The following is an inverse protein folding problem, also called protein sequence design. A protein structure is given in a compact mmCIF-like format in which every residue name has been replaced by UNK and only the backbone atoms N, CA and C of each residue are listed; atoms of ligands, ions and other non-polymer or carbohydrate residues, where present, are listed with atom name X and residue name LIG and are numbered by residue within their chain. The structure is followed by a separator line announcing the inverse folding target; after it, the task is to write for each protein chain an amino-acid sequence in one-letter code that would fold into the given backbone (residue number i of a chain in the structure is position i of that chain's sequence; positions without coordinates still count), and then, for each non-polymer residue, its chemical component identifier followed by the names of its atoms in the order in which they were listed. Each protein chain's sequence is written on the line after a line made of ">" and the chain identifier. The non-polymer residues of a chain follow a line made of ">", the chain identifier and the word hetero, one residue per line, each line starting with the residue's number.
data_IF_773474228481
#
_entry.id   IF_773474228481
#
_cell.length_a   1.000
_cell.length_b   1.000
_cell.length_c   1.000
_cell.angle_alpha   90.00
_cell.angle_beta   90.00
_cell.angle_gamma   90.00
#
_symmetry.space_group_name_H-M   'P 1'
#
loop_
_entity.id
_entity.type
_entity.pdbx_description
1 polymer ?
#
# COMPACT_ATOMS: atom_id res chain seq x y z
N UNK A 1 28.29 -23.90 5.77
CA UNK A 1 28.33 -22.83 6.49
C UNK A 1 29.05 -23.28 7.79
N UNK A 2 29.72 -22.71 8.74
CA UNK A 2 30.29 -23.11 9.77
C UNK A 2 29.14 -23.65 10.98
N UNK A 3 29.20 -24.15 12.18
CA UNK A 3 28.23 -24.62 13.23
C UNK A 3 27.67 -23.39 13.68
N UNK A 4 28.28 -22.46 14.63
CA UNK A 4 27.77 -21.15 15.37
C UNK A 4 27.33 -20.28 14.35
N UNK A 5 27.08 -20.35 13.27
CA UNK A 5 26.22 -19.22 12.09
C UNK A 5 25.13 -20.52 11.82
N UNK A 6 25.32 -21.55 11.78
CA UNK A 6 24.21 -22.06 11.49
C UNK A 6 23.06 -21.99 13.12
N UNK A 7 23.80 -22.31 14.17
CA UNK A 7 22.89 -22.33 15.73
C UNK A 7 22.25 -20.65 15.55
N UNK A 8 23.13 -19.44 14.93
CA UNK A 8 22.34 -18.32 15.32
C UNK A 8 21.58 -18.20 14.17
N UNK A 9 21.82 -19.39 12.82
CA UNK A 9 20.32 -19.12 11.76
C UNK A 9 18.98 -19.60 12.15
N UNK A 10 19.07 -20.78 13.20
CA UNK A 10 18.16 -21.44 13.49
C UNK A 10 17.38 -20.67 14.71
N UNK A 11 18.45 -20.10 15.57
CA UNK A 11 17.95 -19.27 16.53
C UNK A 11 16.91 -18.04 16.18
N UNK A 12 17.74 -16.90 15.04
CA UNK A 12 17.04 -16.04 14.64
C UNK A 12 15.83 -16.31 14.13
N UNK A 13 15.49 -17.64 13.16
CA UNK A 13 14.41 -17.89 12.57
C UNK A 13 13.36 -18.53 13.42
N UNK A 14 13.59 -19.20 14.53
CA UNK A 14 12.95 -19.39 15.43
C UNK A 14 12.36 -18.34 16.23
N UNK A 15 13.20 -17.36 16.72
CA UNK A 15 12.69 -16.08 17.27
C UNK A 15 11.79 -14.77 16.20
N UNK A 16 11.51 -14.70 15.30
CA UNK A 16 11.01 -14.21 14.34
C UNK A 16 9.84 -14.94 13.81
N UNK A 17 10.00 -16.54 13.77
CA UNK A 17 8.48 -17.21 13.67
C UNK A 17 7.54 -17.10 14.91
N UNK A 18 8.28 -17.37 16.37
CA UNK A 18 7.44 -17.25 17.24
C UNK A 18 6.86 -15.85 17.76
N UNK A 19 7.28 -14.94 17.57
CA UNK A 19 6.92 -13.17 17.36
C UNK A 19 6.34 -13.25 16.74
N UNK A 20 5.93 -13.97 15.46
CA UNK A 20 4.84 -13.36 14.28
C UNK A 20 3.48 -13.86 14.84
N UNK A 21 4.05 -15.37 15.60
CA UNK A 21 3.15 -16.46 15.47
C UNK A 21 2.52 -16.22 16.79
N UNK A 22 2.48 -15.67 17.71
CA UNK A 22 2.24 -15.45 19.19
C UNK A 22 2.04 -13.62 19.14
N UNK A 23 2.36 -12.84 18.31
CA UNK A 23 2.00 -11.29 18.60
C UNK A 23 1.03 -10.93 17.57
N UNK A 24 0.48 -9.79 17.85
CA UNK A 24 -0.82 -9.25 16.68
C UNK A 24 -0.31 -8.13 16.18
N UNK A 25 1.13 -8.66 16.18
CA UNK A 25 2.19 -7.38 15.28
C UNK A 25 2.05 -7.82 13.37
N UNK A 26 2.29 -7.29 12.71
CA UNK A 26 2.98 -7.27 11.29
C UNK A 26 3.77 -8.11 11.79
N UNK A 27 4.35 -9.10 10.17
CA UNK A 27 5.77 -9.37 10.26
C UNK A 27 6.80 -8.12 10.17
N UNK A 28 6.63 -7.54 9.15
CA UNK A 28 7.01 -6.36 9.34
C UNK A 28 8.02 -4.81 10.53
N UNK A 29 7.20 -5.31 11.59
CA UNK A 29 6.55 -4.46 13.06
C UNK A 29 7.04 -5.21 14.08
N UNK A 30 7.44 -6.76 13.67
CA UNK A 30 8.07 -7.98 14.58
C UNK A 30 9.34 -7.72 14.55
N UNK A 31 9.88 -7.59 13.10
CA UNK A 31 11.32 -7.39 12.32
C UNK A 31 11.82 -5.93 12.88
N UNK A 32 10.52 -5.07 13.34
CA UNK A 32 11.56 -3.70 14.06
C UNK A 32 11.90 -3.90 15.34
N UNK A 33 10.72 -4.57 16.04
CA UNK A 33 10.77 -4.63 17.45
C UNK A 33 11.93 -5.84 17.88
N UNK A 34 12.25 -6.67 17.23
CA UNK A 34 13.66 -7.66 17.66
C UNK A 34 14.66 -7.11 17.37
N UNK A 35 15.04 -6.19 16.43
CA UNK A 35 16.16 -6.17 15.77
C UNK A 35 16.64 -4.11 15.34
N UNK A 36 15.67 -3.62 15.24
CA UNK A 36 15.96 -2.55 15.87
C UNK A 36 16.82 -1.33 15.06
N UNK A 37 17.85 -0.74 15.38
CA UNK A 37 19.23 -0.20 14.69
C UNK A 37 20.43 -1.05 14.25
N UNK A 38 19.66 -2.41 14.27
CA UNK A 38 20.68 -3.34 14.07
C UNK A 38 21.44 -3.36 12.14
N UNK A 39 22.56 -2.87 11.68
CA UNK A 39 22.81 -3.01 10.40
C UNK A 39 23.23 -4.10 9.46
N UNK A 40 23.41 -4.44 8.58
CA UNK A 40 23.56 -5.62 7.85
C UNK A 40 22.82 -6.46 7.50
N UNK A 41 23.16 -7.77 7.86
CA UNK A 41 22.83 -8.86 7.46
C UNK A 41 22.45 -10.05 8.56
N UNK A 42 20.80 -10.08 8.77
CA UNK A 42 21.29 -11.95 10.16
C UNK A 42 20.61 -13.10 9.04
N UNK A 43 21.50 -14.18 9.19
CA UNK A 43 21.60 -15.04 8.04
C UNK A 43 20.09 -15.91 9.23
N UNK A 44 18.59 -15.93 8.56
CA UNK A 44 17.91 -16.91 9.00
C UNK A 44 18.45 -18.16 7.93
N UNK A 45 17.69 -19.45 8.18
CA UNK A 45 17.64 -20.82 7.48
C UNK A 45 17.89 -20.83 6.19
N UNK A 46 16.91 -20.61 5.22
CA UNK A 46 16.70 -20.23 4.02
C UNK A 46 17.26 -18.81 3.69
N UNK A 47 17.12 -17.86 4.06
CA UNK A 47 17.50 -16.35 3.68
C UNK A 47 18.29 -15.54 4.57
N UNK A 48 18.34 -14.21 4.00
CA UNK A 48 18.81 -13.47 4.70
C UNK A 48 17.99 -12.25 5.05
N UNK A 49 18.06 -11.88 6.06
CA UNK A 49 16.73 -10.81 6.81
C UNK A 49 18.11 -9.74 6.68
N UNK A 50 17.33 -8.56 5.94
CA UNK A 50 17.94 -7.62 5.67
C UNK A 50 17.80 -6.13 6.59
N UNK A 51 18.70 -5.45 6.94
CA UNK A 51 18.34 -4.58 8.31
C UNK A 51 18.14 -3.37 8.18
N UNK A 52 18.82 -3.04 7.07
CA UNK A 52 18.99 -1.81 6.25
C UNK A 52 19.23 -1.30 4.75
N UNK A 53 18.74 -0.12 5.17
CA UNK A 53 18.26 0.11 3.61
C UNK A 53 20.03 0.44 2.84
N UNK A 54 21.27 0.53 3.13
CA UNK A 54 22.36 0.76 2.89
C UNK A 54 23.08 -0.79 2.23
N UNK A 55 22.65 -1.61 2.89
CA UNK A 55 22.99 -3.37 2.62
C UNK A 55 21.78 -3.48 1.98
N UNK A 56 20.40 -3.25 1.83
CA UNK A 56 20.04 -3.61 0.36
C UNK A 56 19.93 -3.08 -1.26
N UNK A 57 21.02 -1.75 -0.94
CA UNK A 57 20.98 -0.61 -2.37
C UNK A 57 22.33 -1.92 -2.47
N UNK A 58 23.35 -2.34 -1.54
CA UNK A 58 24.56 -2.99 -2.05
C UNK A 58 24.11 -4.64 -2.58
N UNK A 59 23.28 -5.09 -2.09
CA UNK A 59 22.95 -6.49 -2.70
C UNK A 59 23.19 -5.97 -4.22
N UNK A 60 23.35 -7.58 -4.96
CA UNK A 60 23.79 -7.29 -6.71
C UNK A 60 22.54 -7.05 -7.12
N UNK A 61 22.04 -6.66 -8.03
CA UNK A 61 21.16 -6.86 -8.81
C UNK A 61 20.59 -7.37 -9.33
N UNK A 62 19.43 -7.92 -9.65
CA UNK A 62 18.71 -8.93 -9.63
C UNK A 62 17.21 -8.69 -10.66
N UNK A 63 17.09 -9.07 -11.74
CA UNK A 63 15.74 -8.67 -13.06
C UNK A 63 15.04 -9.89 -12.41
N UNK A 64 14.92 -10.54 -11.64
CA UNK A 64 14.01 -11.45 -10.99
C UNK A 64 12.84 -10.94 -10.24
N UNK A 65 11.82 -10.90 -10.23
CA UNK A 65 10.69 -10.31 -9.73
C UNK A 65 10.78 -10.31 -7.99
N UNK A 66 9.95 -9.45 -7.31
CA UNK A 66 9.94 -9.77 -6.06
C UNK A 66 8.95 -11.29 -6.20
N UNK A 67 9.24 -11.34 -4.64
CA UNK A 67 8.39 -12.86 -4.30
C UNK A 67 6.96 -12.33 -4.55
N UNK A 68 6.31 -13.40 -5.22
CA UNK A 68 4.78 -12.96 -5.23
C UNK A 68 3.72 -13.89 -4.05
N UNK A 69 4.11 -13.68 -2.76
CA UNK A 69 3.71 -13.92 -1.95
C UNK A 69 2.10 -13.34 -1.72
N UNK A 70 1.97 -12.00 -2.64
CA UNK A 70 1.02 -11.26 -2.11
C UNK A 70 -0.06 -11.71 -3.32
N UNK A 71 -0.17 -12.35 -4.27
CA UNK A 71 -0.91 -12.62 -5.34
C UNK A 71 -1.52 -13.59 -5.61
N UNK A 72 -1.25 -15.02 -5.09
CA UNK A 72 -1.81 -16.04 -5.69
C UNK A 72 -3.45 -16.43 -6.12
N UNK A 73 -4.47 -15.61 -6.33
CA UNK A 73 -5.48 -15.74 -6.67
C UNK A 73 -6.12 -14.31 -7.50
N UNK A 74 -5.47 -13.91 -8.34
CA UNK A 74 -5.51 -12.59 -9.24
C UNK A 74 -6.08 -13.61 -10.53
N UNK A 75 -7.01 -12.86 -11.64
CA UNK A 75 -6.93 -13.52 -12.91
C UNK A 75 -6.00 -12.05 -13.61
N UNK A 76 -5.64 -11.45 -13.06
CA UNK A 76 -4.48 -10.37 -13.58
C UNK A 76 -3.09 -10.94 -13.15
N UNK A 77 -2.21 -10.05 -14.07
CA UNK A 77 -0.91 -9.91 -13.88
C UNK A 77 -0.20 -9.10 -13.38
N UNK A 78 0.42 -8.89 -11.91
CA UNK A 78 0.71 -7.58 -11.70
C UNK A 78 2.27 -7.08 -12.28
N UNK A 79 2.45 -5.95 -12.20
CA UNK A 79 3.54 -5.54 -12.81
C UNK A 79 4.66 -6.35 -12.00
N UNK A 80 4.85 -6.37 -10.89
CA UNK A 80 5.98 -5.83 -10.05
C UNK A 80 5.98 -8.01 -10.38
N UNK A 81 5.40 -8.73 -10.78
CA UNK A 81 5.94 -10.33 -10.94
C UNK A 81 6.03 -10.52 -12.28
N UNK A 82 6.37 -9.64 -13.15
CA UNK A 82 6.81 -10.30 -14.15
C UNK A 82 8.33 -9.63 -13.63
N UNK A 83 9.30 -11.07 -14.61
CA UNK A 83 10.45 -10.93 -15.01
C UNK A 83 10.66 -9.43 -15.26
N UNK A 84 12.08 -9.33 -15.35
CA UNK A 84 12.63 -8.06 -16.50
C UNK A 84 12.89 -8.49 -18.05
N UNK A 85 11.25 -8.79 -18.61
CA UNK A 85 11.65 -8.74 -19.78
C UNK A 85 10.66 -8.54 -20.77
N UNK A 86 10.29 -8.30 -22.00
CA UNK A 86 9.67 -7.41 -23.37
C UNK A 86 8.25 -6.64 -22.28
N UNK A 87 8.04 -7.72 -21.96
CA UNK A 87 6.20 -7.38 -21.23
C UNK A 87 6.52 -6.53 -20.12
N UNK A 88 7.64 -6.75 -19.26
CA UNK A 88 7.36 -5.65 -18.29
C UNK A 88 7.97 -4.23 -18.62
N UNK A 89 9.18 -4.27 -19.66
CA UNK A 89 9.15 -3.04 -20.02
C UNK A 89 8.31 -2.47 -21.09
N UNK A 90 7.30 -3.27 -22.01
CA UNK A 90 6.42 -2.53 -22.17
C UNK A 90 5.52 -1.98 -21.20
N UNK A 91 4.83 -2.23 -20.41
CA UNK A 91 4.02 -2.18 -19.26
C UNK A 91 4.65 -1.43 -18.41
N UNK A 92 5.77 -1.00 -18.24
CA UNK A 92 6.27 0.21 -17.87
C UNK A 92 6.14 1.46 -18.58
N UNK A 93 6.74 1.30 -20.18
CA UNK A 93 6.79 2.35 -20.58
C UNK A 93 5.34 2.95 -21.00
N UNK A 94 3.81 2.28 -20.71
CA UNK A 94 2.80 2.24 -20.99
C UNK A 94 2.32 3.23 -19.47
N UNK A 95 2.59 2.72 -18.69
CA UNK A 95 2.39 3.21 -17.05
C UNK A 95 3.02 4.75 -17.45
N UNK A 96 4.27 5.10 -17.69
CA UNK A 96 4.77 6.19 -17.73
C UNK A 96 3.95 7.07 -18.50
N UNK A 97 3.56 6.83 -19.73
CA UNK A 97 3.03 7.89 -20.41
C UNK A 97 1.77 7.92 -20.03
N UNK A 98 0.84 6.99 -19.12
CA UNK A 98 -0.42 7.40 -18.90
C UNK A 98 -0.21 8.20 -17.60
N UNK A 99 1.07 7.71 -16.66
CA UNK A 99 1.23 8.25 -15.50
C UNK A 99 1.41 9.95 -15.61
N UNK A 100 1.59 10.02 -16.86
CA UNK A 100 1.90 12.08 -17.03
C UNK A 100 0.53 12.28 -17.48
N UNK A 101 -0.18 11.63 -18.15
CA UNK A 101 -1.61 12.39 -18.63
C UNK A 101 -2.37 12.35 -16.74
N UNK A 102 -2.39 11.16 -16.32
CA UNK A 102 -2.62 11.61 -14.94
C UNK A 102 -2.67 12.76 -14.28
N UNK A 103 -0.80 12.89 -14.10
CA UNK A 103 -0.72 13.48 -13.57
C UNK A 103 -1.00 14.96 -13.81
N UNK A 104 -1.36 15.10 -14.82
CA UNK A 104 -2.22 16.46 -15.29
C UNK A 104 -3.33 16.86 -14.87
N UNK A 105 -4.21 15.50 -14.85
CA UNK A 105 -5.65 15.66 -14.82
C UNK A 105 -6.03 16.01 -13.46
N UNK A 106 -4.99 15.12 -12.68
CA UNK A 106 -5.49 16.01 -11.01
C UNK A 106 -4.81 17.22 -10.67
N UNK A 107 -4.24 17.72 -11.55
CA UNK A 107 -4.37 19.28 -11.59
C UNK A 107 -5.62 20.32 -12.18
N UNK A 108 -5.89 19.36 -13.16
CA UNK A 108 -7.15 20.10 -13.49
C UNK A 108 -8.51 20.01 -13.35
N UNK A 109 -8.63 18.74 -12.56
CA UNK A 109 -9.82 18.11 -11.95
C UNK A 109 -10.47 18.67 -10.38
N UNK A 110 -11.27 19.30 -10.50
CA UNK A 110 -11.68 19.48 -9.08
C UNK A 110 -12.64 18.78 -8.70
N UNK A 111 -12.28 17.55 -7.56
CA UNK A 111 -13.20 16.59 -7.22
C UNK A 111 -13.88 17.43 -5.95
N UNK A 112 -14.92 17.65 -6.47
CA UNK A 112 -16.01 17.83 -5.30
C UNK A 112 -16.29 16.64 -4.19
N UNK A 113 -16.38 16.14 -3.29
CA UNK A 113 -16.36 14.81 -2.04
C UNK A 113 -16.64 15.55 -0.80
N UNK A 114 -17.70 15.28 0.29
CA UNK A 114 -17.75 14.93 1.94
C UNK A 114 -17.82 13.96 2.33
N UNK A 115 -17.01 13.86 3.40
CA UNK A 115 -17.20 12.60 3.76
C UNK A 115 -18.44 12.59 5.02
N UNK A 116 -19.26 11.79 5.50
CA UNK A 116 -20.75 11.68 5.71
C UNK A 116 -19.98 11.90 7.23
N UNK A 117 -20.52 12.65 8.57
CA UNK A 117 -20.11 12.51 10.06
C UNK A 117 -20.88 11.40 10.45
N UNK A 118 -19.57 10.83 11.08
CA UNK A 118 -20.27 9.33 11.79
C UNK A 118 -19.09 8.75 13.04
N UNK A 119 -19.57 7.89 13.23
CA UNK A 119 -18.58 7.15 14.77
C UNK A 119 -18.02 5.78 13.89
N UNK A 120 -17.39 5.00 13.23
CA UNK A 120 -16.87 3.77 13.29
C UNK A 120 -15.73 3.83 12.25
N UNK A 121 -16.15 2.84 10.82
CA UNK A 121 -14.86 2.29 10.11
C UNK A 121 -14.78 3.40 8.84
N UNK A 122 -14.28 4.65 8.32
CA UNK A 122 -14.09 5.22 7.55
C UNK A 122 -13.23 4.67 6.40
N UNK A 123 -12.45 3.46 6.56
CA UNK A 123 -11.34 3.18 5.44
C UNK A 123 -12.43 2.84 3.88
N UNK A 124 -13.59 1.87 4.02
CA UNK A 124 -14.18 1.87 2.67
C UNK A 124 -15.08 3.25 2.50
N UNK A 125 -15.70 3.89 2.77
CA UNK A 125 -15.72 4.91 2.70
C UNK A 125 -14.54 6.26 1.57
N UNK A 126 -13.69 5.51 2.32
CA UNK A 126 -12.52 6.53 1.10
C UNK A 126 -12.14 5.47 0.30
N UNK A 127 -12.23 4.16 0.30
CA UNK A 127 -11.75 3.64 -0.74
C UNK A 127 -12.94 3.68 -2.08
N UNK A 128 -13.96 3.95 -1.64
CA UNK A 128 -15.01 3.67 -2.69
C UNK A 128 -15.34 5.53 -3.48
N UNK A 129 -14.49 6.55 -2.68
CA UNK A 129 -14.39 7.62 -3.14
C UNK A 129 -13.05 7.64 -4.04
N UNK A 130 -11.96 7.17 -3.69
CA UNK A 130 -10.76 7.02 -4.39
C UNK A 130 -11.10 5.93 -5.84
N UNK A 131 -12.15 4.88 -5.60
CA UNK A 131 -12.03 4.01 -6.50
C UNK A 131 -12.74 4.72 -7.84
N UNK A 132 -13.81 6.29 -7.08
CA UNK A 132 -14.18 7.05 -8.57
C UNK A 132 -13.38 8.02 -9.13
N UNK A 133 -12.83 8.40 -8.32
CA UNK A 133 -11.17 9.37 -8.58
C UNK A 133 -10.46 8.07 -9.68
N UNK A 134 -9.98 7.31 -9.26
CA UNK A 134 -9.02 6.68 -10.05
C UNK A 134 -9.85 6.13 -10.91
N UNK A 135 -11.24 5.78 -11.37
CA UNK A 135 -11.66 5.58 -13.02
C UNK A 135 -11.57 6.53 -13.78
N UNK A 136 -12.21 7.92 -13.09
CA UNK A 136 -12.10 9.38 -13.70
C UNK A 136 -10.91 9.35 -14.22
N UNK A 137 -10.08 9.53 -13.08
CA UNK A 137 -8.43 9.47 -13.85
C UNK A 137 -7.70 8.56 -15.28
N UNK A 138 -8.28 7.52 -14.98
CA UNK A 138 -8.29 6.84 -16.03
C UNK A 138 -9.26 6.84 -17.42
N UNK A 139 -9.69 7.05 -17.62
CA UNK A 139 -11.24 7.61 -18.43
C UNK A 139 -11.45 8.96 -18.76
N UNK A 140 -10.95 9.37 -17.89
CA UNK A 140 -11.51 11.25 -18.34
C UNK A 140 -12.84 11.58 -17.51
N UNK A 141 -13.95 10.51 -17.10
CA UNK A 141 -15.11 10.88 -17.34
C UNK A 141 -15.62 9.94 -15.49
N UNK A 142 -16.85 10.53 -15.49
CA UNK A 142 -17.25 9.60 -14.17
C UNK A 142 -17.94 8.39 -14.48
N UNK A 143 -17.49 7.55 -13.28
CA UNK A 143 -18.36 5.71 -14.24
C UNK A 143 -19.80 5.93 -14.15
N UNK A 144 -20.70 5.08 -14.79
CA UNK A 144 -21.82 4.58 -15.13
C UNK A 144 -21.93 4.17 -13.61
N UNK A 145 -23.45 4.08 -13.40
CA UNK A 145 -24.14 2.81 -12.00
C UNK A 145 -23.54 1.78 -12.59
N UNK A 146 -23.71 1.11 -13.80
CA UNK A 146 -23.07 0.13 -14.17
C UNK A 146 -22.10 -0.36 -14.42
N UNK A 147 -20.99 0.17 -14.78
CA UNK A 147 -19.42 0.80 -14.64
C UNK A 147 -19.01 0.42 -13.54
N UNK A 148 -19.37 0.88 -12.52
CA UNK A 148 -19.28 1.42 -10.92
C UNK A 148 -19.44 -0.36 -10.16
N UNK A 149 -20.69 -0.47 -10.59
CA UNK A 149 -21.12 -2.25 -9.86
C UNK A 149 -20.26 -3.36 -10.31
N UNK A 150 -19.90 -3.05 -11.60
CA UNK A 150 -19.12 -3.80 -12.29
C UNK A 150 -17.93 -4.27 -11.66
N UNK A 151 -17.01 -3.21 -11.67
CA UNK A 151 -15.67 -3.11 -11.21
C UNK A 151 -15.09 -2.71 -9.59
N UNK A 152 -16.17 -2.06 -9.15
CA UNK A 152 -15.73 -1.63 -7.07
C UNK A 152 -16.26 -2.90 -6.78
N UNK A 153 -16.48 -3.66 -6.78
CA UNK A 153 -16.67 -5.42 -5.95
C UNK A 153 -15.12 -6.06 -6.22
N UNK A 154 -14.98 -6.01 -7.60
CA UNK A 154 -13.49 -6.68 -8.00
C UNK A 154 -12.37 -6.22 -7.16
N UNK A 155 -12.37 -4.88 -6.84
CA UNK A 155 -11.20 -4.06 -6.56
C UNK A 155 -11.33 -3.66 -5.63
N UNK A 156 -12.45 -3.62 -4.86
CA UNK A 156 -12.58 -4.35 -3.06
C UNK A 156 -12.49 -5.42 -2.64
N UNK A 157 -12.55 -6.45 -3.76
CA UNK A 157 -12.17 -7.85 -3.13
C UNK A 157 -10.43 -8.04 -2.55
N UNK A 158 -9.54 -7.33 -4.31
CA UNK A 158 -8.78 -7.49 -4.14
C UNK A 158 -7.99 -6.41 -2.83
N UNK A 159 -8.55 -5.30 -2.37
CA UNK A 159 -7.91 -4.83 -0.97
C UNK A 159 -8.34 -6.37 -0.08
N UNK A 160 -9.40 -6.28 0.21
CA UNK A 160 -9.66 -7.27 1.20
C UNK A 160 -8.43 -8.12 1.63
N UNK A 161 -8.40 -9.19 0.05
CA UNK A 161 -7.26 -9.72 0.49
C UNK A 161 -6.03 -8.90 0.75
N UNK A 162 -5.47 -8.10 0.16
CA UNK A 162 -4.10 -7.60 0.39
C UNK A 162 -4.09 -7.54 1.99
N UNK A 163 -5.46 -6.69 2.59
CA UNK A 163 -5.48 -6.38 3.52
C UNK A 163 -5.97 -7.88 5.05
N UNK A 164 -5.96 -8.91 3.92
CA UNK A 164 -5.91 -10.34 5.12
C UNK A 164 -7.95 -9.99 5.61
N UNK A 165 -8.46 -9.51 5.17
CA UNK A 165 -9.70 -9.52 5.62
C UNK A 165 -10.41 -11.05 5.15
N UNK A 166 -10.07 -11.19 3.73
CA UNK A 166 -10.56 -12.69 3.70
C UNK A 166 -9.37 -13.48 2.58
N UNK A 167 -9.69 -14.30 2.95
CA UNK A 167 -8.13 -15.69 2.47
C UNK A 167 -8.76 -16.22 1.30
N UNK A 168 -10.36 -15.75 0.55
CA UNK A 168 -10.70 -16.61 -0.49
C UNK A 168 -10.99 -15.37 -1.61
N UNK A 169 -10.73 -15.53 -2.75
CA UNK A 169 -11.23 -14.82 -3.98
C UNK A 169 -13.04 -14.70 -3.74
N UNK A 170 -13.66 -13.42 -4.09
CA UNK A 170 -14.31 -13.26 -5.18
C UNK A 170 -14.33 -13.48 -6.52
N UNK A 171 -14.42 -14.58 -7.10
CA UNK A 171 -13.58 -14.96 -8.53
C UNK A 171 -14.77 -14.12 -9.53
N UNK A 172 -16.21 -13.99 -8.86
CA UNK A 172 -17.09 -13.49 -9.62
C UNK A 172 -16.70 -12.31 -9.99
N UNK A 173 -16.75 -11.22 -8.86
CA UNK A 173 -16.44 -9.98 -8.57
C UNK A 173 -15.43 -9.71 -9.58
N UNK A 174 -14.17 -10.61 -9.41
CA UNK A 174 -12.89 -10.26 -10.21
C UNK A 174 -13.01 -9.98 -11.86
N UNK A 175 -14.14 -11.52 -12.35
CA UNK A 175 -14.59 -11.57 -13.77
C UNK A 175 -15.42 -10.12 -14.44
N UNK A 176 -15.88 -9.98 -13.27
CA UNK A 176 -16.65 -8.80 -13.80
C UNK A 176 -15.86 -7.49 -14.28
N UNK A 177 -14.90 -6.83 -13.03
CA UNK A 177 -14.02 -6.42 -13.20
C UNK A 177 -13.48 -6.72 -14.53
N UNK A 178 -12.82 -7.43 -14.85
CA UNK A 178 -12.30 -8.16 -15.98
C UNK A 178 -12.51 -7.85 -17.30
N UNK A 179 -14.21 -8.09 -17.42
CA UNK A 179 -14.95 -8.31 -18.59
C UNK A 179 -15.21 -6.87 -18.86
N UNK A 180 -15.20 -6.12 -17.93
CA UNK A 180 -16.07 -4.22 -17.46
C UNK A 180 -14.60 -3.63 -18.50
N UNK A 181 -13.33 -3.52 -17.81
CA UNK A 181 -12.16 -3.51 -18.36
C UNK A 181 -11.83 -3.47 -19.78
N UNK A 182 -12.07 -4.88 -20.02
CA UNK A 182 -11.89 -5.10 -21.85
C UNK A 182 -12.76 -4.28 -22.58
N UNK A 183 -14.11 -4.07 -22.25
CA UNK A 183 -15.46 -3.44 -22.50
C UNK A 183 -14.55 -2.17 -22.87
N UNK A 184 -14.10 -1.20 -21.82
CA UNK A 184 -14.15 0.43 -21.83
C UNK A 184 -12.48 0.16 -22.71
N UNK A 185 -11.65 -0.67 -22.77
CA UNK A 185 -10.39 -0.69 -23.19
C UNK A 185 -11.20 -0.69 -24.92
N UNK A 186 -11.93 -1.51 -25.28
CA UNK A 186 -12.27 -1.68 -26.94
C UNK A 186 -12.83 -0.85 -26.96
N UNK A 187 -13.83 0.43 -26.29
CA UNK A 187 -14.31 0.94 -26.49
C UNK A 187 -13.33 2.86 -27.35
N UNK A 188 -12.49 2.74 -26.53
CA UNK A 188 -11.41 3.59 -26.75
C UNK A 188 -11.67 4.24 -27.06
N UNK A 189 -12.50 5.33 -26.31
CA UNK A 189 -12.31 6.57 -26.11
C UNK A 189 -11.61 7.78 -26.16
N UNK A 190 -11.38 8.68 -27.02
CA UNK A 190 -10.71 9.91 -27.23
C UNK A 190 -10.18 9.97 -26.16
N UNK A 191 -10.70 10.12 -24.69
CA UNK A 191 -10.15 10.51 -23.53
C UNK A 191 -9.59 9.28 -22.69
N UNK A 192 -9.59 8.26 -23.31
CA UNK A 192 -9.08 7.21 -22.31
C UNK A 192 -7.36 7.61 -22.56
N UNK A 193 -6.88 7.39 -21.25
CA UNK A 193 -5.58 7.49 -21.11
C UNK A 193 -4.47 6.65 -21.75
N UNK A 194 -4.78 5.94 -22.76
CA UNK A 194 -3.91 5.03 -23.73
C UNK A 194 -4.79 5.11 -25.23
N UNK A 195 -5.66 6.33 -25.40
CA UNK A 195 -5.86 6.16 -26.39
C UNK A 195 -4.90 6.34 -27.75
N UNK A 196 -4.35 7.04 -28.15
CA UNK A 196 -3.14 7.63 -28.87
C UNK A 196 -1.74 6.52 -28.49
N UNK A 197 -1.75 5.30 -27.19
CA UNK A 197 -0.44 4.39 -26.74
C UNK A 197 -0.76 3.39 -27.72
N UNK A 198 0.10 3.55 -29.07
CA UNK A 198 0.52 2.23 -29.67
C UNK A 198 1.14 0.92 -28.82
N UNK A 199 2.25 1.41 -28.17
CA UNK A 199 2.70 0.81 -27.21
C UNK A 199 1.71 -0.72 -26.33
N UNK A 200 0.60 0.52 -25.89
CA UNK A 200 -0.17 -0.32 -25.39
C UNK A 200 -1.45 -1.56 -26.07
N UNK A 201 -1.71 -1.26 -27.38
CA UNK A 201 -2.61 -2.06 -28.46
C UNK A 201 -1.82 -3.06 -28.78
N UNK A 202 -0.42 -3.06 -28.97
CA UNK A 202 0.63 -4.09 -29.14
C UNK A 202 0.73 -5.08 -28.18
N UNK A 203 0.04 -5.14 -27.12
CA UNK A 203 0.69 -5.88 -25.36
C UNK A 203 -0.74 -6.86 -25.92
N UNK A 204 -0.49 -8.02 -25.83
CA UNK A 204 -1.94 -9.07 -25.40
C UNK A 204 -2.82 -8.72 -24.04
N UNK A 205 -4.06 -9.25 -24.88
CA UNK A 205 -5.35 -8.75 -23.95
C UNK A 205 -5.04 -8.31 -22.35
N UNK A 206 -4.49 -9.79 -21.52
CA UNK A 206 -4.21 -10.04 -20.35
C UNK A 206 -3.03 -8.62 -19.86
N UNK A 207 -2.35 -8.39 -20.52
CA UNK A 207 -1.64 -7.42 -20.21
C UNK A 207 -1.94 -6.01 -20.34
N UNK A 208 -2.72 -5.79 -21.50
CA UNK A 208 -3.55 -4.60 -21.36
C UNK A 208 -4.75 -4.05 -20.52
N UNK A 209 -5.50 -5.41 -19.89
CA UNK A 209 -6.23 -5.52 -18.93
C UNK A 209 -5.74 -4.93 -17.40
N UNK A 210 -4.47 -6.00 -17.20
CA UNK A 210 -3.69 -6.03 -16.06
C UNK A 210 -2.94 -4.44 -16.17
N UNK A 211 -2.57 -3.74 -17.08
CA UNK A 211 -2.36 -2.54 -17.04
C UNK A 211 -3.40 -1.19 -16.68
N UNK A 212 -4.89 -1.76 -16.47
CA UNK A 212 -5.77 -0.77 -15.98
C UNK A 212 -6.19 -1.37 -14.72
N UNK A 213 -6.33 -2.34 -14.77
CA UNK A 213 -7.15 -2.65 -13.09
C UNK A 213 -6.18 -3.46 -12.06
N UNK A 214 -4.79 -3.23 -12.46
CA UNK A 214 -3.59 -3.65 -11.73
C UNK A 214 -3.44 -2.20 -11.58
N UNK A 215 -2.47 -2.07 -12.44
CA UNK A 215 -1.59 -1.12 -12.01
C UNK A 215 -2.01 0.19 -12.25
N UNK A 216 -3.37 1.06 -12.17
CA UNK A 216 -4.18 2.10 -12.02
C UNK A 216 -4.82 1.81 -11.17
N UNK A 217 -6.22 1.15 -11.63
CA UNK A 217 -7.61 1.08 -10.40
C UNK A 217 -7.10 0.79 -9.51
N UNK A 218 -6.70 -0.53 -9.01
CA UNK A 218 -5.89 -1.33 -7.61
C UNK A 218 -5.10 -0.16 -6.92
N UNK A 219 -3.97 -0.18 -7.95
CA UNK A 219 -3.31 0.55 -7.06
C UNK A 219 -3.28 2.12 -6.32
N UNK A 220 -4.03 2.88 -7.33
CA UNK A 220 -4.32 4.30 -6.89
C UNK A 220 -5.69 3.85 -5.58
N UNK A 221 -6.56 2.73 -5.81
CA UNK A 221 -8.03 2.49 -4.88
C UNK A 221 -6.96 2.31 -3.89
N UNK A 222 -6.26 0.98 -3.66
CA UNK A 222 -5.56 0.58 -2.38
C UNK A 222 -4.47 1.34 -1.55
N UNK A 223 -3.65 2.01 -2.40
CA UNK A 223 -2.76 2.51 -1.70
C UNK A 223 -2.65 4.50 -1.26
N UNK A 224 -3.30 4.52 -2.07
CA UNK A 224 -3.87 6.64 -1.51
C UNK A 224 -5.18 5.88 -0.82
N UNK A 225 -5.95 4.96 -0.65
CA UNK A 225 -6.54 5.06 0.37
C UNK A 225 -6.16 4.82 2.05
N UNK A 226 -4.94 3.64 2.22
CA UNK A 226 -4.05 3.85 2.99
C UNK A 226 -3.02 4.74 3.72
N UNK A 227 -2.66 5.32 2.70
CA UNK A 227 -2.09 6.73 2.78
C UNK A 227 -3.46 7.96 3.25
N UNK A 228 -3.91 8.18 3.04
CA UNK A 228 -5.37 9.21 3.27
C UNK A 228 -5.59 9.11 4.95
N UNK A 229 -5.98 7.69 4.84
CA UNK A 229 -6.48 7.09 6.40
C UNK A 229 -5.44 7.30 7.08
N UNK A 230 -4.10 6.94 6.98
CA UNK A 230 -3.02 7.04 7.73
C UNK A 230 -2.34 8.82 7.83
N UNK A 231 -2.65 9.50 6.86
CA UNK A 231 -2.94 11.05 7.20
C UNK A 231 -3.92 11.66 7.92
N UNK A 232 -5.36 11.22 7.96
CA UNK A 232 -6.15 11.45 8.77
C UNK A 232 -6.27 11.36 9.71
N UNK A 233 -5.36 10.16 10.33
CA UNK A 233 -4.85 9.94 12.05
C UNK A 233 -3.65 10.40 12.48
N UNK A 234 -3.27 10.57 12.02
CA UNK A 234 -1.94 11.74 12.24
C UNK A 234 -2.57 13.26 12.40
N UNK A 235 -2.92 13.64 11.28
CA UNK A 235 -3.95 15.40 11.17
C UNK A 235 -4.12 15.41 13.02
N UNK A 236 -5.09 13.98 13.50
CA UNK A 236 -5.82 14.23 14.47
C UNK A 236 -5.18 14.50 15.97
N UNK A 237 -3.53 14.85 15.93
CA UNK A 237 -2.62 14.85 16.56
C UNK A 237 -1.75 16.09 16.28
N UNK A 238 -1.87 16.48 14.89
CA UNK A 238 -0.28 16.81 13.81
C UNK A 238 -1.23 18.31 12.86
N UNK A 239 -1.94 18.86 13.33
CA UNK A 239 -2.85 19.36 12.57
C UNK A 239 -2.12 20.41 11.81
N UNK A 240 -1.18 21.42 12.12
CA UNK A 240 -0.70 22.29 12.23
C UNK A 240 1.13 21.93 11.04
N UNK A 241 1.28 20.78 11.13
CA UNK A 241 1.91 19.99 10.14
C UNK A 241 1.69 19.73 8.50
N UNK A 242 -0.13 19.54 8.42
CA UNK A 242 -0.30 19.31 7.38
C UNK A 242 -0.86 20.59 7.31
N UNK A 243 -1.11 21.20 7.40
CA UNK A 243 -1.55 23.07 7.43
C UNK A 243 -0.36 23.78 6.63
N UNK A 244 1.14 23.09 7.48
CA UNK A 244 2.57 24.28 7.10
C UNK A 244 3.00 23.20 6.07
N UNK A 245 2.90 21.89 5.63
CA UNK A 245 3.32 21.54 4.25
C UNK A 245 3.24 19.68 4.74
N UNK A 246 1.93 19.79 3.40
CA UNK A 246 1.67 18.54 3.24
C UNK A 246 2.57 17.39 2.58
N UNK A 247 3.61 17.93 1.68
CA UNK A 247 4.18 17.13 0.87
C UNK A 247 5.28 16.03 2.20
N UNK A 248 5.63 17.24 2.81
CA UNK A 248 6.71 16.32 3.97
C UNK A 248 5.70 15.57 4.93
N UNK A 249 4.78 15.82 5.37
CA UNK A 249 3.90 14.89 6.00
C UNK A 249 3.41 13.66 5.12
N UNK A 250 3.33 13.84 3.90
CA UNK A 250 2.61 12.59 3.13
C UNK A 250 4.41 11.49 3.55
N UNK A 251 5.55 12.03 3.25
CA UNK A 251 6.99 11.34 3.05
C UNK A 251 6.40 11.05 4.72
N UNK A 252 6.93 11.73 5.32
CA UNK A 252 6.76 11.04 6.92
C UNK A 252 5.97 10.26 7.63
N UNK A 253 4.71 10.31 6.84
CA UNK A 253 3.57 9.24 6.96
C UNK A 253 3.85 7.97 6.43
N UNK A 254 4.61 8.37 5.16
CA UNK A 254 5.07 6.78 4.78
C UNK A 254 5.81 6.37 5.17
N UNK A 255 7.11 6.95 5.96
CA UNK A 255 8.05 6.48 6.58
C UNK A 255 7.27 5.58 7.91
N UNK A 256 6.51 6.35 8.68
CA UNK A 256 5.79 6.00 9.51
C UNK A 256 5.28 4.17 9.25
N UNK A 257 4.36 4.50 8.61
CA UNK A 257 3.45 3.51 8.20
C UNK A 257 3.48 3.29 6.94
N UNK A 258 4.01 2.51 6.55
CA UNK A 258 5.16 2.31 4.73
C UNK A 258 3.78 1.34 4.83
N UNK A 259 3.28 1.46 3.33
CA UNK A 259 1.82 0.95 2.59
C UNK A 259 2.76 -0.88 2.29
N UNK A 260 3.50 -0.77 1.99
CA UNK A 260 4.04 -2.47 2.18
C UNK A 260 4.83 -3.10 3.21
N UNK A 261 4.36 -4.27 4.13
CA UNK A 261 5.02 -5.00 5.27
C UNK A 261 5.82 -4.69 4.92
N UNK A 262 6.67 -6.01 3.94
CA UNK A 262 8.03 -6.65 4.12
C UNK A 262 7.96 -6.73 2.19
N UNK A 263 9.45 -7.24 1.37
CA UNK A 263 9.88 -7.77 0.80
C UNK A 263 10.49 -8.61 0.56
N UNK A 264 10.44 -9.44 -0.36
CA UNK A 264 11.27 -10.55 -0.47
C UNK A 264 11.48 -11.26 -1.66
N UNK A 265 12.73 -11.77 -1.54
CA UNK A 265 13.50 -12.11 -3.41
C UNK A 265 13.38 -13.24 -3.10
N UNK A 266 13.30 -14.42 -3.86
CA UNK A 266 13.55 -16.11 -4.37
C UNK A 266 15.40 -16.16 -4.36
N UNK A 267 16.06 -17.24 -3.74
CA UNK A 267 17.26 -17.70 -4.09
C UNK A 267 17.19 -17.69 -5.81
N UNK A 268 18.04 -17.10 -6.68
CA UNK A 268 18.62 -17.02 -7.71
C UNK A 268 20.42 -17.34 -7.98
N UNK A 269 20.76 -18.49 -8.67
CA UNK A 269 22.11 -19.04 -8.88
C UNK A 269 22.42 -19.14 -7.86
N UNK A 270 23.91 -18.70 -7.34
CA UNK A 270 24.37 -18.83 -5.94
C UNK A 270 23.87 -17.80 -4.97
N UNK A 271 22.96 -16.85 -5.22
CA UNK A 271 22.32 -16.00 -4.06
C UNK A 271 21.56 -16.49 -3.48
N UNK A 272 21.43 -16.59 -2.14
CA UNK A 272 20.37 -16.71 -0.95
C UNK A 272 19.30 -15.96 -1.39
N UNK A 273 18.09 -16.36 -1.02
CA UNK A 273 16.77 -15.76 -0.73
C UNK A 273 17.03 -14.35 0.17
N UNK A 274 16.50 -13.52 0.45
CA UNK A 274 16.46 -12.21 1.83
C UNK A 274 14.72 -12.03 1.58
N UNK A 275 14.81 -11.11 2.96
CA UNK A 275 13.42 -10.92 3.27
C UNK A 275 14.17 -9.08 3.70
N UNK A 276 13.09 -8.58 3.76
CA UNK A 276 13.31 -7.25 4.19
C UNK A 276 12.24 -6.11 4.52
N UNK A 277 12.05 -6.02 5.99
CA UNK A 277 10.94 -5.19 6.21
C UNK A 277 10.80 -3.80 6.03
N UNK A 278 10.00 -3.29 5.06
CA UNK A 278 9.79 -1.92 5.07
C UNK A 278 9.86 -0.84 5.94
N UNK A 279 8.81 -1.51 7.46
CA UNK A 279 8.92 -0.64 8.69
C UNK A 279 10.73 -0.65 9.13
N UNK A 280 11.27 -2.03 9.58
CA UNK A 280 12.72 -1.45 9.62
C UNK A 280 13.40 -0.43 8.84
N UNK A 281 13.32 -0.71 7.35
CA UNK A 281 14.49 -0.34 6.53
C UNK A 281 14.27 1.33 6.43
N UNK A 282 12.73 2.13 6.84
CA UNK A 282 12.46 3.40 7.45
C UNK A 282 12.24 3.80 8.56
N UNK A 283 12.72 2.98 8.99
CA UNK A 283 13.48 3.81 11.09
C UNK A 283 14.52 3.58 11.17
N UNK A 284 15.55 2.58 11.06
CA UNK A 284 16.70 2.45 11.01
C UNK A 284 17.93 3.67 10.14
N UNK A 285 18.54 4.29 11.19
CA UNK A 285 19.53 5.13 10.90
C UNK A 285 18.96 6.39 10.99
N UNK A 286 17.44 6.78 11.27
CA UNK A 286 16.49 7.85 11.83
C UNK A 286 16.51 8.33 13.36
N UNK A 287 16.68 9.27 13.78
CA UNK A 287 16.22 9.92 15.31
C UNK A 287 15.22 9.56 15.56
N UNK A 288 14.83 9.20 16.96
CA UNK A 288 13.68 9.20 16.89
C UNK A 288 12.84 8.72 16.53
N UNK A 289 12.92 7.15 15.71
CA UNK A 289 12.39 6.69 14.44
C UNK A 289 10.97 6.52 14.83
N UNK A 290 10.39 6.60 15.86
CA UNK A 290 8.96 5.83 16.25
C UNK A 290 8.01 7.16 16.14
N UNK A 291 8.61 8.30 16.04
CA UNK A 291 7.94 9.48 16.47
C UNK A 291 7.43 10.42 15.00
N UNK A 292 6.44 10.58 14.72
CA UNK A 292 6.05 11.58 13.43
C UNK A 292 6.29 13.24 13.68
N UNK A 293 7.39 13.49 12.48
CA UNK A 293 8.46 14.72 12.58
C UNK A 293 8.40 15.22 11.24
N UNK A 294 7.34 16.40 10.54
CA UNK A 294 7.35 16.43 9.21
C UNK A 294 8.74 17.17 8.93
N UNK A 295 8.78 17.83 9.98
CA UNK A 295 10.47 18.95 9.31
C UNK A 295 11.41 18.24 9.16
N UNK A 296 11.69 16.55 9.20
CA UNK A 296 12.97 15.72 8.79
C UNK A 296 13.22 16.17 6.87
N UNK A 297 12.07 16.17 6.38
CA UNK A 297 12.41 16.36 4.79
C UNK A 297 12.27 17.60 4.53
N UNK A 298 12.73 18.78 5.32
CA UNK A 298 13.09 20.31 5.43
C UNK A 298 14.78 20.24 4.04
N UNK A 299 15.36 19.18 4.60
CA UNK A 299 16.69 18.71 4.08
C UNK A 299 16.94 17.63 3.48
N UNK A 300 17.96 17.30 2.91
CA UNK A 300 18.24 16.50 2.12
C UNK A 300 19.01 15.12 2.88
N UNK A 301 19.38 15.57 4.21
CA UNK A 301 20.44 14.69 4.41
C UNK A 301 19.44 14.22 5.49
N UNK A 302 18.98 12.68 5.21
CA UNK A 302 18.25 12.06 5.62
C UNK A 302 18.53 10.15 4.98
N UNK A 303 17.83 9.38 5.90
CA UNK A 303 17.96 8.34 4.90
C UNK A 303 16.81 8.00 3.65
N UNK A 304 17.15 7.22 2.62
CA UNK A 304 16.23 7.37 1.40
C UNK A 304 15.31 6.81 2.47
N UNK A 305 14.00 7.49 1.58
CA UNK A 305 12.49 6.43 2.10
C UNK A 305 12.27 5.25 1.30
N UNK A 306 12.07 4.35 2.09
CA UNK A 306 11.50 2.86 1.03
C UNK A 306 10.57 2.53 0.82
N UNK A 307 10.08 3.50 1.78
CA UNK A 307 8.51 2.85 0.67
C UNK A 307 7.78 3.39 -0.51
N UNK A 308 8.93 3.73 -1.27
CA UNK A 308 8.62 3.90 -2.78
C UNK A 308 9.68 2.79 -3.56
N UNK A 309 9.65 1.98 -2.76
CA UNK A 309 10.91 0.93 -3.34
C UNK A 309 11.94 1.45 -3.73
N UNK A 310 12.68 0.03 -4.35
CA UNK A 310 14.24 0.51 -4.50
C UNK A 310 14.57 0.10 -6.04
N UNK A 311 15.81 0.54 -6.62
CA UNK A 311 16.95 -0.01 -7.99
C UNK A 311 15.56 -0.06 -9.09
N UNK A 312 15.83 -1.15 -10.21
CA UNK A 312 14.75 -1.19 -11.21
C UNK A 312 13.65 -0.72 -10.34
N UNK A 313 12.97 -1.44 -9.36
CA UNK A 313 11.40 -1.85 -8.87
C UNK A 313 11.38 -0.91 -8.27
N UNK A 314 11.49 0.65 -7.98
CA UNK A 314 11.16 1.38 -7.93
C UNK A 314 10.08 1.86 -8.37
N UNK A 315 9.00 2.74 -7.44
CA UNK A 315 7.43 2.89 -8.06
C UNK A 315 7.52 3.79 -8.49
N UNK A 316 7.06 3.74 -9.92
CA UNK A 316 6.45 4.77 -11.30
C UNK A 316 5.84 6.09 -10.92
N UNK A 317 4.70 5.60 -9.95
CA UNK A 317 3.80 5.64 -9.41
C UNK A 317 3.94 7.21 -8.57
N UNK A 318 4.89 7.64 -7.89
CA UNK A 318 5.20 8.68 -6.69
C UNK A 318 4.36 9.52 -6.78
N UNK A 319 4.87 10.19 -8.02
CA UNK A 319 3.80 11.87 -7.96
C UNK A 319 2.28 11.76 -7.85
N UNK A 320 1.61 10.37 -8.36
CA UNK A 320 0.37 10.17 -9.09
C UNK A 320 -0.03 9.54 -7.58
N UNK A 321 0.62 8.84 -6.70
CA UNK A 321 0.05 8.54 -5.24
C UNK A 321 -0.21 9.52 -4.63
N UNK A 322 0.93 10.65 -4.31
CA UNK A 322 0.93 11.90 -3.57
C UNK A 322 0.56 12.97 -4.56
N UNK A 323 0.05 13.26 -5.67
CA UNK A 323 -1.02 14.10 -6.02
C UNK A 323 -2.42 13.37 -5.94
N UNK A 324 -2.87 12.45 -5.74
CA UNK A 324 -4.03 11.93 -5.53
C UNK A 324 -4.52 11.91 -4.47
N UNK A 325 -3.79 11.77 -3.17
CA UNK A 325 -4.06 11.34 -1.87
C UNK A 325 -3.95 13.19 -1.01
N UNK A 326 -2.91 13.92 -1.81
CA UNK A 326 -2.98 14.92 -1.14
C UNK A 326 -4.23 16.12 -1.92
N UNK A 327 -5.05 15.62 -2.75
CA UNK A 327 -6.15 16.32 -3.61
C UNK A 327 -7.15 15.80 -3.15
N UNK A 328 -7.13 14.58 -2.30
CA UNK A 328 -8.03 13.73 -1.41
C UNK A 328 -8.66 14.11 0.27
N UNK A 329 -6.93 14.32 0.80
CA UNK A 329 -7.00 14.94 1.74
C UNK A 329 -7.68 16.05 1.83
N UNK A 330 -7.05 16.96 1.13
CA UNK A 330 -7.40 18.71 1.37
C UNK A 330 -8.95 18.57 1.04
N UNK A 331 -9.41 18.25 -0.14
CA UNK A 331 -10.74 17.95 -0.63
C UNK A 331 -11.50 18.09 1.06
N UNK A 332 -11.28 16.86 2.08
CA UNK A 332 -11.89 16.23 3.21
C UNK A 332 -11.88 17.86 4.03
N UNK A 333 -10.79 18.09 4.32
CA UNK A 333 -10.63 19.39 5.46
C UNK A 333 -11.30 21.03 4.20
N UNK A 334 -11.14 20.98 3.39
CA UNK A 334 -11.97 21.99 2.49
C UNK A 334 -13.17 22.50 3.31
N UNK A 335 -14.09 21.44 3.37
CA UNK A 335 -15.29 21.84 4.04
C UNK A 335 -15.80 22.53 5.38
N UNK A 336 -14.27 23.04 5.75
CA UNK A 336 -14.35 24.26 7.12
C UNK A 336 -14.25 23.08 8.40
N UNK A 337 -13.77 23.76 9.25
CA UNK A 337 -14.03 23.07 10.22
C UNK A 337 -14.19 21.60 10.76
N UNK A 338 -13.31 20.43 9.58
CA UNK A 338 -13.31 19.15 10.29
C UNK A 338 -12.61 18.62 10.99
N UNK A 339 -13.33 17.92 11.82
CA UNK A 339 -12.74 16.97 13.02
C UNK A 339 -12.61 15.49 12.69
N UNK A 340 -11.66 15.26 13.34
CA UNK A 340 -11.29 13.27 13.47
C UNK A 340 -10.71 13.17 15.35
N UNK A 341 -11.58 11.77 15.60
CA UNK A 341 -10.86 11.19 16.46
C UNK A 341 -11.02 9.98 16.28
N UNK A 342 -9.57 9.78 16.50
CA UNK A 342 -9.59 7.70 17.09
C UNK A 342 -10.35 7.74 17.80
N UNK A 343 -11.34 6.50 17.79
CA UNK A 343 -11.79 5.62 19.07
C UNK A 343 -10.67 5.25 20.24
N UNK A 344 -10.92 5.80 21.55
CA UNK A 344 -9.91 5.51 22.28
C UNK A 344 -8.83 4.18 22.44
N UNK A 345 -9.71 2.99 22.20
CA UNK A 345 -9.25 1.76 22.38
C UNK A 345 -8.48 1.22 20.80
N UNK A 346 -8.74 2.80 19.79
CA UNK A 346 -7.88 2.27 18.43
C UNK A 346 -6.76 2.31 18.45
N UNK A 347 -6.00 1.35 17.99
CA UNK A 347 -4.25 1.47 18.12
C UNK A 347 -3.57 1.98 16.27
N UNK A 348 -2.88 2.77 16.04
CA UNK A 348 -2.78 3.38 14.86
C UNK A 348 -1.81 2.33 14.17
N UNK A 349 -2.59 1.07 13.69
CA UNK A 349 -1.56 0.36 13.11
C UNK A 349 -1.25 0.20 11.10
N UNK A 350 -0.35 0.18 10.44
CA UNK A 350 -0.05 0.06 9.62
C UNK A 350 -1.15 -0.80 8.22
N UNK A 351 -2.04 -1.73 8.67
CA UNK A 351 -2.53 -2.67 7.78
C UNK A 351 -4.11 -2.34 7.84
N UNK A 352 -4.58 -1.28 9.09
CA UNK A 352 -5.95 -0.92 9.46
C UNK A 352 -7.24 -2.28 9.18
N UNK A 353 -6.61 -3.44 9.49
CA UNK A 353 -6.90 -4.61 10.29
C UNK A 353 -8.63 -4.88 10.57
N UNK A 354 -8.45 -3.64 11.62
CA UNK A 354 -10.29 -3.45 11.89
C UNK A 354 -10.88 -2.02 11.06
N UNK A 355 -10.56 -1.67 9.91
CA UNK A 355 -10.63 -0.21 9.33
C UNK A 355 -10.14 0.34 10.17
N UNK A 356 -10.39 1.61 9.93
CA UNK A 356 -10.09 2.88 10.23
C UNK A 356 -11.34 3.58 11.12
N UNK A 357 -11.07 2.97 12.78
CA UNK A 357 -11.96 3.45 13.55
C UNK A 357 -12.26 5.03 14.02
N UNK A 358 -12.68 5.56 13.70
CA UNK A 358 -12.99 7.31 14.15
C UNK A 358 -14.00 7.60 14.04
N UNK A 359 -14.09 8.60 14.92
CA UNK A 359 -15.54 9.79 14.84
C UNK A 359 -15.15 11.06 14.53
N UNK A 360 -15.86 11.21 13.14
CA UNK A 360 -15.15 12.56 12.62
C UNK A 360 -16.59 13.51 12.01
N UNK A 361 -16.41 14.55 11.80
CA UNK A 361 -17.56 15.27 11.83
C UNK A 361 -17.18 16.92 11.42
N UNK A 362 -17.34 17.76 11.66
CA UNK A 362 -17.85 19.07 10.61
C UNK A 362 -18.22 20.29 11.93
N UNK A 363 -17.89 21.44 12.58
CA UNK A 363 -17.78 22.31 13.09
C UNK A 363 -17.74 21.92 15.04
N UNK A 364 -18.61 22.21 15.55
CA UNK A 364 -18.11 22.02 17.25
C UNK A 364 -17.61 20.12 17.27
N UNK A 365 -16.96 19.74 17.93
CA UNK A 365 -16.76 18.68 18.29
C UNK A 365 -17.79 18.11 19.50
N UNK A 366 -18.20 17.32 19.33
CA UNK A 366 -19.39 16.37 20.61
C UNK A 366 -18.36 16.12 21.51
N UNK A 367 -18.87 15.89 22.72
CA UNK A 367 -18.07 16.02 23.99
C UNK A 367 -17.77 14.53 24.06
N UNK A 368 -18.93 13.87 24.03
CA UNK A 368 -18.79 12.27 23.29
C UNK A 368 -17.35 11.77 22.82
N UNK A 369 -17.34 12.07 21.59
CA UNK A 369 -16.51 12.05 20.51
C UNK A 369 -14.90 11.29 20.98
N UNK A 370 -14.29 11.78 22.42
CA UNK A 370 -12.82 11.65 22.72
C UNK A 370 -13.29 10.41 23.44
N UNK A 371 -14.83 9.58 24.16
CA UNK A 371 -14.81 8.60 25.35
C UNK A 371 -15.14 7.85 23.96
N UNK A 372 -15.44 7.51 23.01
CA UNK A 372 -15.78 6.88 21.84
C UNK A 372 -14.74 5.78 21.54
N UNK A 373 -15.53 4.31 22.41
CA UNK A 373 -14.85 3.04 21.81
C UNK A 373 -15.40 2.37 20.74
N UNK A 374 -14.54 1.48 20.20
CA UNK A 374 -14.95 0.78 18.82
C UNK A 374 -15.14 -0.38 19.16
N UNK A 375 -16.55 -1.06 19.38
CA UNK A 375 -17.10 -2.55 19.18
C UNK A 375 -16.09 -3.66 18.62
N UNK A 376 -16.01 -4.56 18.89
CA UNK A 376 -15.55 -6.21 18.21
C UNK A 376 -13.86 -5.70 17.99
N UNK A 377 -12.90 -5.19 18.67
CA UNK A 377 -11.72 -4.85 18.51
C UNK A 377 -11.30 -6.52 19.11
N UNK A 378 -10.99 -7.75 19.47
CA UNK A 378 -11.47 -8.69 20.11
C UNK A 378 -11.55 -9.48 18.71
N UNK A 379 -12.51 -9.27 18.72
CA UNK A 379 -12.88 -10.33 17.45
C UNK A 379 -12.76 -10.00 16.08
N UNK A 380 -12.60 -8.63 15.62
CA UNK A 380 -11.46 -8.46 14.81
C UNK A 380 -10.11 -8.94 14.11
N UNK A 381 -9.14 -8.59 15.89
CA UNK A 381 -7.74 -9.16 16.31
C UNK A 381 -8.08 -11.00 16.15
N UNK A 382 -8.73 -11.73 16.04
CA UNK A 382 -9.12 -12.87 16.44
C UNK A 382 -8.93 -13.16 14.72
N UNK A 383 -9.58 -12.62 14.11
CA UNK A 383 -10.22 -12.86 13.03
C UNK A 383 -8.42 -12.41 12.00
N UNK A 384 -8.30 -11.43 12.24
CA UNK A 384 -6.97 -10.95 11.16
C UNK A 384 -5.95 -11.62 11.82
N UNK A 385 -5.54 -12.57 12.66
CA UNK A 385 -4.61 -13.52 13.40
C UNK A 385 -4.77 -14.80 12.57
N UNK A 386 -5.97 -14.86 12.66
CA UNK A 386 -6.22 -16.02 11.93
C UNK A 386 -6.01 -16.42 10.43
N UNK A 387 -6.59 -15.01 10.08
CA UNK A 387 -6.26 -14.67 8.40
C UNK A 387 -4.89 -14.60 8.05
N UNK A 388 -3.92 -13.71 8.91
CA UNK A 388 -2.39 -13.64 8.97
C UNK A 388 -1.91 -14.95 9.36
N UNK A 389 -2.08 -15.82 9.94
CA UNK A 389 -1.37 -17.13 10.30
C UNK A 389 -1.87 -18.12 8.90
N UNK A 390 -2.97 -18.64 8.78
CA UNK A 390 -3.37 -19.25 7.35
C UNK A 390 -2.29 -18.71 5.93
N UNK A 391 -2.18 -17.46 5.82
CA UNK A 391 -1.88 -16.56 4.91
C UNK A 391 0.08 -17.30 4.72
N UNK A 392 0.43 -16.90 6.21
CA UNK A 392 1.60 -16.83 6.26
C UNK A 392 2.05 -18.36 5.97
N UNK A 393 1.32 -19.41 6.49
CA UNK A 393 1.53 -20.79 6.26
C UNK A 393 1.55 -21.18 4.74
N UNK A 394 -0.11 -20.88 4.15
CA UNK A 394 -0.15 -21.00 2.66
C UNK A 394 0.60 -20.45 1.71
N UNK A 395 1.56 -19.44 1.79
CA UNK A 395 2.25 -18.93 1.14
C UNK A 395 3.97 -19.07 1.77
N UNK A 396 4.17 -19.49 2.54
CA UNK A 396 5.60 -19.66 3.16
C UNK A 396 6.34 -18.51 3.06
N UNK A 397 5.57 -17.35 3.61
CA UNK A 397 5.89 -16.23 3.65
C UNK A 397 7.41 -16.08 4.93
N UNK A 398 7.13 -16.72 5.95
CA UNK A 398 8.81 -16.90 6.19
C UNK A 398 10.07 -17.83 6.30
N UNK A 399 9.86 -18.54 5.19
CA UNK A 399 10.36 -19.69 4.97
C UNK A 399 11.01 -20.21 3.96
#
# INVERSE_FOLDING_TARGET
>A
MNLINGLKAVYYTSLLYLRVLFSLMTPGTAIWNLFQNRKGKINLISRDLICDSETLISLPKCGKPLDGFTNALCPFLPTFLLDNDQYWKQRRDAFSIANSIINQRILENSFEFKLESKKGNILWDIFEIIAKISFQLVFNRMPTEDEFNDIYPGLLDINKIIKRFTSKPDLQARQALYDRTLILIKQNENDFVFHDSKEFYTMNEIHQVSSIAEDFLTTISVQCTDLVCHMLLLYSKYPNDFHDNIENSIHETLRLYPLTDLWTRQPYGKQRGWIASVVQLNRNGWTQPDEFISQRWDTNDHPPLMSWGFDIRRCPAQKLATGVSQLVFENILRGGDFWIRPARNFEHERTFPYGCQVCIGYGEIPSDANSWTFDGKFRMQCRRWLCEKLRMIDQNELN
#
